data_IF_451028172193
#
_entry.id   IF_451028172193
#
_cell.length_a   1.000
_cell.length_b   1.000
_cell.length_c   1.000
_cell.angle_alpha   90.00
_cell.angle_beta   90.00
_cell.angle_gamma   90.00
#
_symmetry.space_group_name_H-M   'P 1'
#
loop_
_entity.id
_entity.type
_entity.pdbx_description
1 polymer ?
#
# COMPACT_ATOMS: atom_id res chain seq x y z
N UNK A 1 10.61 -14.60 13.95
CA UNK A 1 10.74 -14.66 15.21
C UNK A 1 11.97 -13.73 15.34
N UNK A 2 13.30 -14.56 15.20
CA UNK A 2 14.42 -13.38 15.79
C UNK A 2 14.90 -12.30 15.07
N UNK A 3 14.36 -12.30 14.02
CA UNK A 3 14.13 -10.18 13.30
C UNK A 3 13.93 -9.63 13.86
N UNK A 4 12.22 -9.82 14.53
CA UNK A 4 11.33 -9.04 15.56
C UNK A 4 11.65 -8.92 16.37
N UNK A 5 12.39 -9.53 17.28
CA UNK A 5 13.26 -9.29 18.54
C UNK A 5 14.47 -8.19 18.41
N UNK A 6 15.17 -8.43 16.74
CA UNK A 6 16.39 -7.68 16.65
C UNK A 6 15.80 -6.21 16.78
N UNK A 7 14.85 -6.10 15.69
CA UNK A 7 14.24 -4.25 15.69
C UNK A 7 13.68 -3.69 16.69
N UNK A 8 12.87 -4.80 17.88
CA UNK A 8 12.28 -4.74 19.06
C UNK A 8 13.35 -3.75 19.82
N UNK A 9 14.70 -4.31 19.91
CA UNK A 9 15.47 -4.17 20.56
C UNK A 9 16.21 -2.97 20.41
N UNK A 10 16.74 -2.74 19.07
CA UNK A 10 17.08 -1.28 18.87
C UNK A 10 15.88 -0.48 19.02
N UNK A 11 14.50 -0.15 18.66
CA UNK A 11 13.44 0.91 19.28
C UNK A 11 13.52 1.20 20.49
N UNK A 12 14.25 0.24 21.37
CA UNK A 12 14.11 0.11 23.03
C UNK A 12 15.21 1.02 23.00
N UNK A 13 16.72 0.70 22.44
CA UNK A 13 18.09 1.15 22.38
C UNK A 13 18.05 2.33 22.02
N UNK A 14 17.12 2.91 21.23
CA UNK A 14 17.37 4.47 20.41
C UNK A 14 15.82 4.97 21.43
N UNK A 15 15.04 4.72 22.28
CA UNK A 15 13.74 5.29 23.06
C UNK A 15 14.92 5.53 24.64
N UNK A 16 15.56 4.95 24.97
CA UNK A 16 16.59 5.18 26.19
C UNK A 16 17.53 6.32 25.73
N UNK A 17 18.03 5.83 24.64
CA UNK A 17 19.45 7.15 24.43
C UNK A 17 18.48 8.38 24.13
N UNK A 18 17.40 8.62 23.53
CA UNK A 18 16.55 10.15 23.52
C UNK A 18 16.22 10.22 24.75
N UNK A 19 15.87 9.05 25.57
CA UNK A 19 15.47 9.61 26.96
C UNK A 19 16.65 10.29 27.78
N UNK A 20 17.48 9.80 28.01
CA UNK A 20 19.36 10.51 28.42
C UNK A 20 18.90 11.83 27.63
N UNK A 21 19.18 12.17 26.04
CA UNK A 21 19.50 13.13 25.25
C UNK A 21 18.43 14.39 26.11
N UNK A 22 17.20 14.24 26.21
CA UNK A 22 16.40 14.84 27.20
C UNK A 22 16.57 15.21 28.24
N UNK A 23 17.08 14.58 29.27
CA UNK A 23 17.27 14.79 31.09
C UNK A 23 19.08 15.54 30.37
N UNK A 24 19.73 15.07 29.42
CA UNK A 24 20.74 16.41 29.05
C UNK A 24 20.20 17.86 28.75
N UNK A 25 19.49 17.89 28.04
CA UNK A 25 18.81 19.15 27.79
C UNK A 25 17.98 19.96 28.95
N UNK A 26 17.65 18.99 29.86
CA UNK A 26 17.09 20.25 31.17
C UNK A 26 18.25 20.32 32.14
N UNK A 27 19.30 20.06 31.68
CA UNK A 27 20.36 19.86 32.69
C UNK A 27 20.59 19.37 33.74
N UNK A 28 19.65 17.95 33.87
CA UNK A 28 19.95 16.73 35.05
C UNK A 28 20.80 16.16 34.74
N UNK A 29 21.90 15.86 33.87
CA UNK A 29 22.50 15.45 33.31
C UNK A 29 23.71 16.14 32.83
N UNK A 30 25.04 15.51 32.60
CA UNK A 30 25.55 16.38 32.10
C UNK A 30 25.90 15.96 30.91
N UNK A 31 26.44 14.42 30.66
CA UNK A 31 26.19 13.99 29.30
C UNK A 31 25.71 12.44 29.25
N UNK A 32 25.33 12.20 27.97
CA UNK A 32 24.85 10.88 27.88
C UNK A 32 25.96 9.91 28.30
N UNK A 33 25.27 9.21 29.18
CA UNK A 33 25.98 7.90 29.86
C UNK A 33 26.95 6.44 28.44
N UNK A 34 26.12 6.93 27.85
CA UNK A 34 26.14 5.24 26.51
C UNK A 34 26.20 5.84 25.13
N UNK A 35 26.87 5.64 24.30
CA UNK A 35 27.36 5.52 23.13
C UNK A 35 25.87 4.38 21.97
N UNK A 36 24.89 4.74 21.73
CA UNK A 36 23.39 3.70 21.37
C UNK A 36 24.09 2.94 20.33
N UNK A 37 24.97 3.58 19.39
CA UNK A 37 25.50 2.71 17.88
C UNK A 37 26.20 1.71 18.61
N UNK A 38 26.85 1.45 19.69
CA UNK A 38 27.44 0.43 19.80
C UNK A 38 26.59 -0.86 19.83
N UNK A 39 25.20 -0.74 20.80
CA UNK A 39 24.33 -1.55 20.77
C UNK A 39 23.31 -2.18 20.03
N UNK A 40 23.42 -1.13 18.50
CA UNK A 40 22.64 -1.09 17.29
C UNK A 40 22.70 -2.82 17.38
N UNK A 41 21.65 -3.70 16.78
CA UNK A 41 22.23 -5.26 16.08
C UNK A 41 21.89 -4.71 14.58
N UNK A 42 22.99 -5.29 13.72
CA UNK A 42 22.87 -5.39 12.10
C UNK A 42 20.92 -5.72 11.83
N UNK A 43 20.57 -4.75 11.13
CA UNK A 43 19.03 -5.40 10.50
C UNK A 43 19.65 -5.97 9.33
N UNK A 44 19.30 -7.13 8.88
CA UNK A 44 19.08 -7.92 7.73
C UNK A 44 17.99 -7.58 7.14
N UNK A 45 17.96 -6.45 6.46
CA UNK A 45 16.49 -6.40 5.80
C UNK A 45 16.35 -7.18 4.59
N UNK A 46 15.62 -8.61 5.07
CA UNK A 46 14.57 -9.19 3.88
C UNK A 46 13.71 -8.55 3.35
N UNK A 47 14.20 -8.26 2.44
CA UNK A 47 12.36 -7.59 1.51
C UNK A 47 12.25 -9.06 1.03
N UNK A 48 10.58 -8.84 1.19
CA UNK A 48 9.93 -10.32 0.32
C UNK A 48 8.75 -9.21 0.11
N UNK A 49 8.63 -9.87 -1.51
CA UNK A 49 7.39 -9.50 -2.07
C UNK A 49 6.32 -9.25 -1.50
N UNK A 50 5.23 -8.24 -1.34
CA UNK A 50 4.20 -7.90 -0.34
C UNK A 50 3.14 -7.96 -1.66
N UNK A 51 3.55 -8.03 -3.13
CA UNK A 51 2.19 -7.29 -3.96
C UNK A 51 1.46 -8.78 -3.82
N UNK A 52 -0.15 -8.62 -4.15
CA UNK A 52 -0.79 -9.57 -4.26
C UNK A 52 -0.98 -10.49 -5.62
N UNK A 53 -0.75 -11.27 -5.54
CA UNK A 53 -0.57 -12.19 -6.68
C UNK A 53 -1.59 -11.71 -7.95
N UNK A 54 -1.41 -12.22 -9.19
CA UNK A 54 -2.68 -11.33 -9.85
C UNK A 54 -3.68 -12.69 -9.96
N UNK A 55 -3.79 -13.30 -9.50
CA UNK A 55 -4.48 -14.46 -9.69
C UNK A 55 -5.51 -14.48 -8.07
N UNK A 56 -5.42 -13.85 -7.65
CA UNK A 56 -5.51 -13.32 -6.21
C UNK A 56 -6.60 -12.09 -6.45
N UNK A 57 -5.69 -11.45 -6.95
CA UNK A 57 -6.05 -9.62 -7.30
C UNK A 57 -7.95 -9.32 -7.97
N UNK A 58 -7.11 -10.60 -8.92
CA UNK A 58 -8.67 -10.73 -10.23
C UNK A 58 -9.55 -11.39 -9.10
N UNK A 59 -9.69 -12.74 -8.55
CA UNK A 59 -10.38 -13.37 -7.72
C UNK A 59 -10.98 -12.42 -6.64
N UNK A 60 -10.26 -11.37 -6.28
CA UNK A 60 -10.82 -10.26 -5.25
C UNK A 60 -11.79 -9.81 -5.77
N UNK A 61 -11.62 -8.87 -7.14
CA UNK A 61 -11.91 -7.80 -7.95
C UNK A 61 -13.41 -9.16 -8.39
N UNK A 62 -13.97 -10.07 -9.03
CA UNK A 62 -14.90 -10.80 -9.20
C UNK A 62 -15.69 -10.92 -8.63
N UNK A 63 -15.23 -10.94 -6.53
CA UNK A 63 -16.18 -11.37 -5.32
C UNK A 63 -16.34 -10.19 -4.58
N UNK A 64 -15.58 -9.33 -5.05
CA UNK A 64 -15.90 -7.71 -4.63
C UNK A 64 -17.55 -7.24 -4.03
N UNK A 65 -18.47 -7.68 -5.00
CA UNK A 65 -19.96 -7.81 -4.51
C UNK A 65 -20.31 -7.97 -3.48
N UNK A 66 -19.69 -9.39 -3.39
CA UNK A 66 -19.83 -10.10 -1.94
C UNK A 66 -19.95 -9.45 -0.84
N UNK A 67 -18.95 -8.51 -1.11
CA UNK A 67 -18.31 -7.80 0.58
C UNK A 67 -19.26 -6.86 0.61
N UNK A 68 -19.12 -6.84 1.82
CA UNK A 68 -20.19 -5.57 2.72
C UNK A 68 -20.06 -4.74 2.36
N UNK A 69 -21.21 -3.60 1.87
CA UNK A 69 -20.76 -2.35 0.95
C UNK A 69 -19.77 -1.39 0.70
N UNK A 70 -19.70 -1.00 2.86
CA UNK A 70 -18.29 -0.17 3.34
C UNK A 70 -17.32 -0.44 3.34
N UNK A 71 -16.55 -1.75 3.71
CA UNK A 71 -15.80 -2.21 3.35
C UNK A 71 -15.05 -2.28 2.17
N UNK A 72 -15.94 -3.19 1.33
CA UNK A 72 -15.93 -2.83 0.02
C UNK A 72 -15.67 -2.11 -0.63
N UNK A 73 -15.84 -0.89 -0.15
CA UNK A 73 -15.57 0.54 -1.52
C UNK A 73 -14.40 0.88 -0.63
N UNK A 74 -13.55 0.68 0.53
CA UNK A 74 -12.79 1.20 1.37
C UNK A 74 -11.28 0.27 0.67
N UNK A 75 -11.91 -0.94 0.79
CA UNK A 75 -10.60 -2.42 -0.13
C UNK A 75 -10.55 -1.67 -1.53
N UNK A 76 -11.72 -1.24 -2.25
CA UNK A 76 -11.45 -0.52 -3.76
C UNK A 76 -10.55 0.53 -3.95
N UNK A 77 -10.78 1.82 -3.15
CA UNK A 77 -9.82 2.42 -2.77
C UNK A 77 -7.89 2.02 -3.06
N UNK A 78 -7.92 1.34 -1.67
CA UNK A 78 -6.33 0.63 -1.46
C UNK A 78 -6.41 -0.26 -3.05
N UNK A 79 -6.90 -0.79 -3.21
CA UNK A 79 -6.73 -1.90 -4.87
C UNK A 79 -6.90 -0.73 -6.00
N UNK A 80 -7.34 0.00 -5.90
CA UNK A 80 -7.14 0.90 -7.48
C UNK A 80 -6.10 2.17 -7.80
N UNK A 81 -6.09 2.55 -6.03
CA UNK A 81 -5.22 3.94 -5.60
C UNK A 81 -4.23 3.68 -4.50
N UNK A 82 -3.91 2.70 -4.28
CA UNK A 82 -2.44 2.02 -3.35
C UNK A 82 -2.99 2.80 -1.71
N UNK A 83 -3.98 3.64 -1.32
CA UNK A 83 -4.10 4.65 -0.90
C UNK A 83 -4.16 3.79 1.03
N UNK A 84 -3.46 4.22 1.50
CA UNK A 84 -3.40 3.61 3.45
C UNK A 84 -5.32 3.79 3.22
N UNK A 85 -5.48 2.61 4.07
CA UNK A 85 -7.06 2.54 4.44
C UNK A 85 -7.16 3.31 5.91
N UNK A 86 -6.66 4.10 6.31
CA UNK A 86 -6.36 5.09 7.80
C UNK A 86 -6.74 6.24 6.96
N UNK A 87 -6.16 6.23 5.40
CA UNK A 87 -7.00 8.03 5.01
C UNK A 87 -8.13 7.66 4.12
N UNK A 88 -8.08 6.25 3.28
CA UNK A 88 -9.59 6.44 2.77
C UNK A 88 -10.62 6.43 3.57
N UNK A 89 -10.66 5.88 4.95
CA UNK A 89 -11.48 5.93 6.61
C UNK A 89 -11.58 7.48 6.88
N UNK A 90 -11.11 8.56 6.52
CA UNK A 90 -11.10 9.73 6.54
C UNK A 90 -11.50 10.70 5.66
N UNK A 91 -12.03 10.09 4.51
CA UNK A 91 -11.96 10.66 3.35
C UNK A 91 -13.57 11.58 3.40
N UNK A 92 -13.82 12.36 3.09
CA UNK A 92 -15.12 13.81 3.43
C UNK A 92 -15.31 13.70 2.38
N UNK A 93 -16.92 14.16 1.94
CA UNK A 93 -18.14 14.07 1.06
C UNK A 93 -17.92 14.87 0.28
N UNK A 94 -17.17 16.13 0.44
CA UNK A 94 -16.45 17.01 -0.80
C UNK A 94 -15.10 16.68 -1.27
N UNK A 95 -14.50 15.02 -0.77
CA UNK A 95 -13.09 14.50 -1.94
C UNK A 95 -13.14 14.52 -2.80
N UNK A 96 -13.92 13.79 -4.04
CA UNK A 96 -13.98 13.87 -4.91
C UNK A 96 -14.88 15.19 -5.94
N UNK A 97 -13.90 15.36 -7.01
CA UNK A 97 -13.94 16.09 -7.74
C UNK A 97 -13.33 15.97 -8.95
N UNK A 98 -13.84 17.12 -10.41
CA UNK A 98 -13.75 17.25 -11.46
C UNK A 98 -12.27 18.01 -11.42
N UNK A 99 -12.08 18.01 -12.50
CA UNK A 99 -10.80 19.35 -12.62
C UNK A 99 -10.42 19.03 -14.08
N UNK A 100 -10.67 19.74 -15.14
CA UNK A 100 -10.76 19.13 -16.43
C UNK A 100 -11.80 18.84 -17.06
N UNK A 101 -11.27 17.50 -17.89
CA UNK A 101 -11.62 15.89 -18.07
C UNK A 101 -11.59 15.10 -17.15
N UNK A 102 -10.50 15.35 -16.07
CA UNK A 102 -10.32 13.81 -15.35
C UNK A 102 -10.89 14.15 -13.62
N UNK A 103 -11.34 13.34 -13.13
CA UNK A 103 -12.01 12.74 -12.23
C UNK A 103 -10.66 12.33 -11.01
N UNK A 104 -10.65 13.29 -9.93
CA UNK A 104 -9.74 13.90 -8.57
C UNK A 104 -10.53 13.39 -7.51
N UNK A 105 -9.80 13.01 -6.34
CA UNK A 105 -9.81 12.58 -4.96
C UNK A 105 -8.85 13.72 -4.41
N UNK A 106 -9.10 14.57 -3.46
CA UNK A 106 -8.10 15.25 -2.33
C UNK A 106 -8.29 13.78 -0.88
N UNK A 107 -7.26 13.99 -0.68
CA UNK A 107 -7.01 12.63 0.56
C UNK A 107 -6.07 13.37 1.25
N UNK A 108 -6.24 13.66 2.69
CA UNK A 108 -5.42 14.13 3.51
C UNK A 108 -4.84 12.64 4.50
N UNK A 109 -3.49 13.47 3.96
CA UNK A 109 -2.56 12.22 4.62
C UNK A 109 -2.07 12.83 5.73
N UNK A 110 -2.64 11.33 6.79
CA UNK A 110 -2.52 11.59 8.03
C UNK A 110 -0.99 11.58 8.66
N UNK A 111 -0.07 11.04 8.02
CA UNK A 111 1.24 10.87 8.57
C UNK A 111 1.77 12.35 8.31
N UNK A 112 1.66 12.56 7.24
CA UNK A 112 2.68 13.87 6.55
C UNK A 112 1.75 15.47 7.00
N UNK A 113 0.27 15.09 7.79
CA UNK A 113 -0.37 16.29 7.78
C UNK A 113 -1.04 17.45 6.71
N UNK A 114 -0.75 17.14 5.74
CA UNK A 114 -0.70 17.54 3.97
C UNK A 114 -1.93 16.80 3.16
N UNK A 115 -2.63 17.21 2.89
CA UNK A 115 -3.27 16.87 1.29
C UNK A 115 -2.78 16.77 0.40
N UNK A 116 -2.78 15.64 -0.31
CA UNK A 116 -2.50 14.90 -1.91
C UNK A 116 -3.95 14.77 -2.66
N UNK A 117 -3.44 15.67 -4.15
CA UNK A 117 -4.73 15.48 -4.63
C UNK A 117 -3.89 14.43 -6.04
N UNK A 118 -4.97 13.25 -6.61
CA UNK A 118 -4.50 12.31 -7.34
C UNK A 118 -5.68 12.23 -8.16
N UNK A 119 -5.11 11.61 -9.60
CA UNK A 119 -6.31 11.27 -10.82
C UNK A 119 -7.21 9.72 -9.96
N UNK A 120 -8.53 9.79 -10.47
CA UNK A 120 -8.99 8.58 -10.20
C UNK A 120 -9.74 8.16 -11.35
N UNK A 121 -9.93 7.01 -11.47
CA UNK A 121 -10.95 6.13 -12.62
C UNK A 121 -12.22 7.08 -12.49
N UNK A 122 -12.58 7.52 -14.16
CA UNK A 122 -14.33 8.03 -13.86
C UNK A 122 -15.24 7.10 -13.35
N UNK A 123 -15.20 5.46 -13.29
CA UNK A 123 -16.00 4.66 -12.35
C UNK A 123 -15.71 5.06 -11.13
N UNK A 124 -14.82 4.73 -10.28
CA UNK A 124 -14.89 5.24 -8.81
C UNK A 124 -15.35 6.33 -8.67
N UNK A 125 -15.20 7.30 -9.24
CA UNK A 125 -16.11 8.66 -9.22
C UNK A 125 -17.61 8.68 -8.79
N UNK A 126 -17.60 7.85 -10.28
CA UNK A 126 -19.21 7.39 -10.05
C UNK A 126 -19.91 6.54 -9.38
N UNK A 127 -19.41 5.75 -9.22
CA UNK A 127 -19.97 4.90 -7.93
C UNK A 127 -19.77 5.57 -6.44
N UNK A 128 -18.68 6.18 -5.82
CA UNK A 128 -18.63 7.11 -5.01
C UNK A 128 -19.45 8.61 -4.69
N UNK A 129 -19.86 9.09 -5.65
CA UNK A 129 -20.93 9.97 -5.76
C UNK A 129 -22.62 9.70 -6.12
N UNK A 130 -22.68 8.22 -5.96
CA UNK A 130 -23.74 7.51 -5.57
C UNK A 130 -23.52 6.83 -4.54
N UNK A 131 -22.72 6.59 -3.81
CA UNK A 131 -22.66 6.69 -2.47
C UNK A 131 -23.23 7.44 -1.07
N UNK A 132 -22.60 8.40 -1.76
CA UNK A 132 -22.46 9.88 -1.14
C UNK A 132 -23.70 10.19 -1.16
N UNK A 133 -24.53 10.25 -2.54
CA UNK A 133 -26.10 10.67 -3.19
C UNK A 133 -26.68 9.33 -1.68
N UNK A 134 -26.51 8.41 -1.84
CA UNK A 134 -27.59 7.47 -1.43
C UNK A 134 -27.73 7.75 0.52
N UNK A 135 -26.72 7.82 1.10
CA UNK A 135 -26.91 8.02 2.35
C UNK A 135 -26.13 9.68 2.62
N UNK A 136 -27.12 10.49 2.08
CA UNK A 136 -27.08 11.82 2.27
C UNK A 136 -25.63 12.48 3.02
N UNK A 137 -24.22 12.26 2.73
CA UNK A 137 -23.11 12.32 3.17
C UNK A 137 -23.06 13.94 2.77
N UNK A 138 -22.90 14.78 3.80
CA UNK A 138 -22.73 16.28 3.95
C UNK A 138 -21.22 16.45 3.24
N UNK A 139 -20.53 17.25 2.78
CA UNK A 139 -19.52 18.13 2.34
C UNK A 139 -18.45 17.75 3.51
N UNK A 140 -18.64 17.94 4.59
CA UNK A 140 -17.59 18.00 5.73
C UNK A 140 -17.67 16.52 6.42
N UNK A 141 -18.70 15.90 6.05
CA UNK A 141 -18.84 14.63 7.06
C UNK A 141 -17.84 13.72 6.51
N UNK A 142 -17.56 12.94 6.83
CA UNK A 142 -16.84 11.83 6.53
C UNK A 142 -17.76 10.69 5.56
N UNK A 143 -17.37 10.50 4.54
CA UNK A 143 -17.85 9.27 3.88
C UNK A 143 -18.21 7.72 4.28
N UNK A 144 -17.15 7.24 4.94
CA UNK A 144 -17.21 6.09 5.58
C UNK A 144 -17.28 5.98 7.08
N UNK A 145 -18.61 5.99 7.60
CA UNK A 145 -18.46 6.84 9.18
C UNK A 145 -19.12 5.36 9.75
N UNK A 146 -18.84 5.46 11.01
CA UNK A 146 -19.57 4.32 12.38
C UNK A 146 -20.61 5.04 12.57
N UNK A 147 -21.39 4.02 13.58
CA UNK A 147 -22.37 4.12 14.02
C UNK A 147 -22.89 5.76 15.11
N UNK A 148 -21.32 6.40 15.66
CA UNK A 148 -21.72 7.62 15.93
C UNK A 148 -21.51 8.87 15.24
N UNK A 149 -21.51 8.94 13.63
CA UNK A 149 -21.20 9.98 12.58
C UNK A 149 -19.49 9.95 12.51
N UNK A 150 -18.68 9.31 13.20
CA UNK A 150 -17.05 9.25 12.85
C UNK A 150 -16.51 8.78 11.80
N UNK A 151 -15.37 8.86 11.41
CA UNK A 151 -14.73 8.15 10.97
C UNK A 151 -15.06 6.82 10.81
N UNK A 152 -15.03 5.78 10.26
CA UNK A 152 -15.13 4.10 9.57
C UNK A 152 -13.66 4.12 10.92
N UNK A 153 -13.34 3.02 11.49
CA UNK A 153 -12.18 2.50 12.13
C UNK A 153 -11.31 1.67 11.37
N UNK A 154 -10.21 2.08 11.41
CA UNK A 154 -9.27 0.73 10.53
C UNK A 154 -9.27 -0.23 11.26
N UNK A 155 -9.44 -0.57 12.84
CA UNK A 155 -9.84 -2.16 13.42
C UNK A 155 -10.86 -2.52 12.56
N UNK A 156 -12.28 -2.01 12.62
CA UNK A 156 -13.33 -2.88 12.68
C UNK A 156 -13.42 -3.27 11.25
N UNK A 157 -12.10 -2.36 10.12
CA UNK A 157 -11.91 -2.26 8.72
C UNK A 157 -11.19 -3.63 8.76
N UNK A 158 -9.77 -3.63 9.24
CA UNK A 158 -9.12 -5.15 9.45
C UNK A 158 -9.79 -6.56 10.05
N UNK A 159 -10.55 -6.11 10.75
CA UNK A 159 -11.41 -7.34 12.09
C UNK A 159 -12.39 -7.91 10.57
N UNK A 160 -13.18 -7.18 9.86
CA UNK A 160 -14.21 -7.57 8.62
C UNK A 160 -13.20 -8.01 7.82
N UNK A 161 -12.68 -7.48 7.26
CA UNK A 161 -11.41 -8.19 5.85
C UNK A 161 -10.92 -9.45 6.22
N UNK A 162 -10.30 -9.76 7.31
CA UNK A 162 -9.92 -10.53 8.22
C UNK A 162 -10.63 -11.97 8.40
N UNK A 163 -11.86 -11.68 8.40
CA UNK A 163 -13.36 -12.17 8.64
C UNK A 163 -13.76 -13.15 7.28
N UNK A 164 -13.31 -12.43 6.24
CA UNK A 164 -14.12 -12.71 4.99
C UNK A 164 -12.95 -13.38 3.91
N UNK A 165 -11.65 -13.04 4.60
CA UNK A 165 -10.76 -13.56 3.74
C UNK A 165 -10.28 -15.15 4.47
N UNK A 166 -10.93 -15.10 5.86
CA UNK A 166 -10.64 -17.06 6.14
C UNK A 166 -12.04 -17.41 6.03
N UNK A 167 -12.66 -16.85 5.82
CA UNK A 167 -14.27 -17.77 5.71
C UNK A 167 -13.70 -18.19 4.37
N UNK A 168 -13.68 -17.60 3.19
CA UNK A 168 -12.95 -17.58 2.17
C UNK A 168 -11.93 -17.94 1.12
N UNK A 169 -11.37 -18.94 2.11
CA UNK A 169 -9.83 -18.62 2.03
C UNK A 169 -8.92 -19.22 0.95
N UNK A 170 -9.83 -20.59 0.16
CA UNK A 170 -10.11 -21.47 -1.12
C UNK A 170 -9.89 -20.67 -1.93
N UNK A 171 -11.33 -19.54 -1.78
CA UNK A 171 -11.74 -18.66 -2.89
C UNK A 171 -10.45 -17.75 -3.21
N UNK A 172 -9.69 -17.33 -2.51
CA UNK A 172 -9.07 -16.16 -2.42
C UNK A 172 -7.32 -16.79 -2.28
N UNK A 173 -7.18 -18.20 -2.77
CA UNK A 173 -5.87 -18.94 -3.32
C UNK A 173 -5.00 -18.96 -1.52
N UNK A 174 -6.04 -18.88 -0.49
CA UNK A 174 -5.06 -18.84 0.98
C UNK A 174 -4.65 -17.86 1.39
N UNK A 175 -4.95 -16.37 0.45
CA UNK A 175 -4.28 -14.88 0.71
C UNK A 175 -4.38 -14.77 2.31
N UNK A 176 -3.55 -14.39 3.12
CA UNK A 176 -3.54 -13.87 4.29
C UNK A 176 -3.77 -12.47 4.08
N UNK A 177 -4.97 -11.33 4.18
CA UNK A 177 -5.08 -10.18 4.09
C UNK A 177 -4.32 -9.30 4.74
N UNK A 178 -3.47 -8.59 3.90
CA UNK A 178 -2.71 -7.37 4.97
C UNK A 178 -2.96 -6.34 3.98
N UNK A 179 -3.39 -5.33 5.18
CA UNK A 179 -3.98 -4.14 4.40
C UNK A 179 -2.63 -3.06 3.53
N UNK A 180 -1.51 -2.97 2.94
CA UNK A 180 -0.58 -2.62 3.08
C UNK A 180 -0.39 -3.07 1.24
N UNK A 181 -0.23 -4.55 1.35
CA UNK A 181 -0.30 -5.53 -0.01
C UNK A 181 -0.33 -4.93 -1.16
N UNK A 182 -1.88 -4.45 -0.93
CA UNK A 182 -2.21 -3.70 -2.61
C UNK A 182 -1.86 -2.34 -2.65
N UNK A 183 -1.42 -1.76 -2.04
CA UNK A 183 -0.68 -0.47 -1.93
C UNK A 183 1.27 -0.81 -2.74
N UNK A 184 1.48 -2.04 -2.07
CA UNK A 184 2.34 -2.78 -2.93
C UNK A 184 2.58 -3.06 -4.14
N UNK A 185 1.64 -3.67 -4.58
CA UNK A 185 0.96 -3.96 -5.68
C UNK A 185 1.08 -2.99 -6.79
N UNK A 186 0.27 -1.76 -6.31
CA UNK A 186 0.06 -0.62 -7.00
C UNK A 186 1.29 -0.11 -6.99
N UNK A 187 2.12 -0.03 -6.17
CA UNK A 187 3.64 0.74 -5.98
C UNK A 187 4.56 0.06 -7.27
N UNK A 188 4.83 -1.55 -7.45
CA UNK A 188 5.03 -2.79 -8.59
C UNK A 188 4.47 -2.02 -10.19
N UNK A 189 3.18 -2.33 -10.07
CA UNK A 189 2.64 -2.19 -11.25
C UNK A 189 3.07 -0.81 -11.77
N UNK A 190 3.03 0.45 -11.34
CA UNK A 190 3.46 1.95 -11.72
C UNK A 190 5.12 1.26 -11.94
N UNK A 191 5.76 0.63 -11.16
CA UNK A 191 7.30 0.54 -11.53
C UNK A 191 7.42 0.20 -12.68
N UNK A 192 6.66 -1.11 -13.01
CA UNK A 192 6.54 -2.03 -14.33
C UNK A 192 6.01 -1.53 -15.32
N UNK A 193 5.18 -0.75 -15.17
CA UNK A 193 4.75 0.25 -16.45
C UNK A 193 6.12 1.17 -16.31
N UNK A 194 6.96 1.54 -16.08
CA UNK A 194 8.06 2.36 -16.30
C UNK A 194 8.21 3.98 -15.68
N UNK A 195 6.76 3.97 -14.46
CA UNK A 195 6.94 4.99 -14.16
C UNK A 195 8.04 5.12 -13.27
N UNK A 196 8.80 6.60 -13.15
CA UNK A 196 10.03 6.78 -12.46
C UNK A 196 9.78 6.30 -10.74
N UNK A 197 10.46 5.75 -10.87
CA UNK A 197 10.58 5.61 -8.90
C UNK A 197 10.09 6.91 -8.16
N UNK A 198 10.82 8.33 -8.37
CA UNK A 198 10.50 9.28 -7.66
C UNK A 198 8.71 9.72 -8.07
N UNK A 199 8.43 9.79 -8.97
CA UNK A 199 7.19 9.90 -9.10
C UNK A 199 5.73 8.74 -8.22
N UNK A 200 6.49 7.62 -8.59
CA UNK A 200 5.96 6.64 -7.91
C UNK A 200 5.58 6.58 -6.31
N UNK A 201 6.99 7.31 -5.43
CA UNK A 201 7.33 7.83 -4.12
C UNK A 201 6.31 9.12 -4.15
N UNK A 202 5.96 10.23 -4.73
CA UNK A 202 5.43 11.38 -4.50
C UNK A 202 3.73 10.49 -4.64
N UNK A 203 3.42 9.98 -5.82
CA UNK A 203 2.46 9.63 -5.64
C UNK A 203 1.83 8.63 -4.57
N UNK A 204 2.73 7.94 -3.51
CA UNK A 204 1.98 6.55 -2.68
C UNK A 204 2.31 7.73 -1.52
N UNK A 205 3.01 8.96 -1.29
CA UNK A 205 3.37 9.65 -0.27
C UNK A 205 3.88 9.24 0.95
N UNK A 206 5.66 8.68 0.20
CA UNK A 206 6.34 8.07 0.86
C UNK A 206 7.31 9.16 1.82
N UNK A 207 7.91 9.21 2.80
CA UNK A 207 8.50 10.29 3.61
C UNK A 207 10.12 9.83 3.01
N UNK A 208 10.37 8.83 3.26
CA UNK A 208 11.96 8.34 2.55
C UNK A 208 11.91 7.61 1.28
N UNK A 209 12.98 8.15 0.47
CA UNK A 209 13.36 6.69 -0.47
C UNK A 209 13.86 5.56 0.02
N UNK A 210 14.09 5.11 1.25
CA UNK A 210 14.23 4.04 1.37
C UNK A 210 12.93 3.17 1.70
N UNK A 211 11.71 3.27 1.64
CA UNK A 211 10.61 2.94 1.53
C UNK A 211 10.24 2.57 0.24
N UNK A 212 10.67 3.06 -0.92
CA UNK A 212 10.54 3.14 -1.92
C UNK A 212 11.34 2.15 -3.02
N UNK A 213 12.38 2.26 -2.13
CA UNK A 213 13.89 1.47 -3.13
C UNK A 213 13.76 -0.20 -2.57
N UNK A 214 13.03 -0.67 -1.45
CA UNK A 214 12.12 -1.60 -1.63
C UNK A 214 11.86 -2.45 -2.27
N UNK A 215 11.29 -1.55 -3.80
CA UNK A 215 10.03 -1.82 -4.71
C UNK A 215 11.60 -1.93 -5.75
N UNK A 216 12.38 -1.17 -6.03
CA UNK A 216 13.61 -1.84 -6.93
C UNK A 216 14.65 -2.92 -6.57
N UNK A 217 14.84 -3.44 -5.35
CA UNK A 217 15.27 -4.13 -5.19
C UNK A 217 14.67 -5.80 -5.52
N UNK A 218 12.91 -6.02 -6.04
CA UNK A 218 12.57 -7.20 -6.46
C UNK A 218 12.36 -7.11 -7.68
N UNK A 219 12.73 -6.05 -8.43
CA UNK A 219 12.62 -6.31 -10.26
C UNK A 219 13.56 -7.10 -10.63
N UNK A 220 14.98 -7.58 -10.15
CA UNK A 220 15.63 -8.45 -10.75
C UNK A 220 15.04 -9.84 -10.98
N UNK A 221 14.42 -10.19 -9.80
CA UNK A 221 13.14 -11.43 -9.59
C UNK A 221 12.62 -11.29 -10.65
N UNK A 222 11.33 -10.55 -10.78
CA UNK A 222 10.47 -10.42 -11.81
C UNK A 222 10.55 -9.87 -12.82
N UNK A 223 11.69 -9.41 -13.24
CA UNK A 223 12.33 -9.31 -14.69
C UNK A 223 12.76 -10.50 -15.23
N UNK A 224 13.42 -11.85 -14.29
CA UNK A 224 12.90 -12.88 -14.83
C UNK A 224 12.50 -13.56 -15.15
N UNK A 225 11.66 -13.27 -14.19
CA UNK A 225 10.30 -14.18 -14.26
C UNK A 225 9.40 -14.06 -15.65
N UNK A 226 9.37 -12.67 -15.77
CA UNK A 226 8.31 -12.01 -16.97
C UNK A 226 9.14 -12.25 -18.10
N UNK A 227 10.73 -11.97 -18.32
CA UNK A 227 11.55 -12.43 -19.34
C UNK A 227 10.89 -14.26 -19.05
N UNK A 228 11.08 -15.26 -18.59
CA UNK A 228 10.94 -16.73 -18.57
C UNK A 228 9.40 -16.48 -19.18
N UNK A 229 8.82 -16.20 -18.90
CA UNK A 229 7.35 -16.09 -19.54
C UNK A 229 7.09 -15.83 -20.79
N UNK A 230 7.90 -14.98 -21.24
CA UNK A 230 7.61 -14.28 -22.39
C UNK A 230 8.65 -14.71 -23.07
N UNK A 231 9.73 -15.43 -22.96
CA UNK A 231 10.09 -16.81 -23.82
C UNK A 231 9.43 -17.98 -23.55
N UNK A 232 8.74 -18.84 -22.67
CA UNK A 232 8.17 -19.69 -22.70
C UNK A 232 6.84 -19.51 -23.69
N UNK A 233 6.11 -18.37 -23.84
CA UNK A 233 5.31 -18.12 -24.53
C UNK A 233 5.39 -18.48 -26.11
N UNK A 234 4.61 -19.68 -26.56
CA UNK A 234 4.42 -19.73 -27.72
C UNK A 234 4.00 -19.11 -28.82
N UNK A 235 4.62 -18.27 -29.55
CA UNK A 235 4.32 -17.05 -30.81
C UNK A 235 4.77 -15.94 -30.38
N UNK A 236 5.59 -15.76 -29.45
CA UNK A 236 6.49 -14.56 -29.35
C UNK A 236 7.55 -14.90 -30.30
N UNK A 237 7.41 -12.92 -30.80
CA UNK A 237 8.21 -12.19 -32.08
C UNK A 237 9.84 -12.68 -31.35
N UNK A 238 10.44 -12.92 -30.13
CA UNK A 238 11.53 -13.09 -29.55
C UNK A 238 11.55 -14.41 -29.60
N UNK A 239 10.41 -15.42 -29.25
CA UNK A 239 11.20 -16.93 -29.32
C UNK A 239 11.00 -17.40 -30.57
N UNK A 240 10.50 -16.89 -31.60
CA UNK A 240 10.62 -16.80 -32.69
C UNK A 240 11.70 -16.91 -34.09
N UNK A 241 12.33 -15.48 -33.40
CA UNK A 241 13.38 -14.67 -33.40
C UNK A 241 14.77 -15.93 -33.40
N UNK A 242 14.54 -16.65 -32.32
CA UNK A 242 15.53 -17.19 -31.79
C UNK A 242 15.66 -19.00 -32.55
N UNK A 243 14.44 -19.49 -32.90
CA UNK A 243 14.66 -20.22 -33.57
C UNK A 243 14.20 -19.99 -35.10
N UNK A 244 14.60 -19.24 -35.51
CA UNK A 244 15.18 -18.74 -36.77
C UNK A 244 17.17 -18.63 -36.79
N UNK A 245 17.28 -18.88 -36.21
CA UNK A 245 18.72 -18.42 -35.74
C UNK A 245 19.95 -19.89 -35.31
N UNK A 246 18.81 -20.98 -35.20
CA UNK A 246 18.65 -21.86 -34.86
C UNK A 246 18.81 -23.05 -36.08
N UNK A 247 18.02 -22.34 -37.23
CA UNK A 247 17.65 -22.87 -38.71
C UNK A 247 18.89 -22.60 -39.52
N UNK A 248 20.03 -21.80 -39.19
CA UNK A 248 20.66 -21.03 -40.23
C UNK A 248 22.36 -21.81 -40.32
N UNK A 249 22.16 -23.08 -39.81
CA UNK A 249 23.19 -23.94 -39.72
C UNK A 249 22.99 -24.97 -40.38
#
# INVERSE_FOLDING_TARGET
FKVRLRLCSNIIIIAIYQFYEYLQTKNIIKEVPFNYQYYLKKEILHHNDRSVEQETYESILKHLKDFPEKPRLILLHSMLLGLRISEVCCLKGNAYYWQGRDAWIQVYQIKMRTYKRIPIPEILYKIMKVYIKKYRIGAEDYIFQNQKGKAYHYSSFRWSMKKIFNENHELFQEYNFKSHDFRHTIATMFYEDGVPLQSVRDYLGHDYEEMTQQYVDYMPKRISRANQELFAKEGSSLASGIKRCKRGK
#
